data_IF_292623403239
#
_entry.id   IF_292623403239
#
_cell.length_a   1.000
_cell.length_b   1.000
_cell.length_c   1.000
_cell.angle_alpha   90.00
_cell.angle_beta   90.00
_cell.angle_gamma   90.00
#
_symmetry.space_group_name_H-M   'P 1'
#
loop_
_entity.id
_entity.type
_entity.pdbx_description
1 polymer ?
#
# COMPACT_ATOMS: atom_id res chain seq x y z
N UNK A 1 -65.24 37.96 -22.10
CA UNK A 1 -64.85 37.86 -23.49
C UNK A 1 -63.53 37.65 -23.55
N UNK A 2 -63.27 35.85 -23.63
CA UNK A 2 -61.48 35.51 -24.25
C UNK A 2 -60.52 35.84 -23.00
N UNK A 3 -59.60 34.78 -22.86
CA UNK A 3 -59.07 33.52 -22.90
C UNK A 3 -57.72 34.08 -22.97
N UNK A 4 -56.48 33.59 -22.47
CA UNK A 4 -55.80 32.35 -22.48
C UNK A 4 -54.61 32.80 -21.30
N UNK A 5 -53.97 31.68 -21.39
CA UNK A 5 -52.90 31.23 -20.35
C UNK A 5 -51.40 31.51 -20.41
N UNK A 6 -50.95 31.00 -19.22
CA UNK A 6 -49.18 30.22 -19.05
C UNK A 6 -48.11 31.63 -18.82
N UNK A 7 -46.97 30.93 -18.14
CA UNK A 7 -46.74 29.50 -17.05
C UNK A 7 -45.74 30.86 -16.40
N UNK A 8 -45.28 29.35 -15.59
CA UNK A 8 -43.87 29.74 -14.55
C UNK A 8 -42.88 30.48 -14.89
N UNK A 9 -41.86 30.87 -13.67
CA UNK A 9 -40.73 30.84 -13.71
C UNK A 9 -40.22 31.04 -11.85
N UNK A 10 -39.72 29.63 -11.60
CA UNK A 10 -39.28 29.68 -10.31
C UNK A 10 -37.81 29.94 -10.06
N UNK A 11 -37.12 29.76 -8.91
CA UNK A 11 -35.82 31.25 -8.62
C UNK A 11 -34.61 30.40 -8.71
N UNK A 12 -33.64 31.68 -9.51
CA UNK A 12 -32.37 31.63 -9.47
C UNK A 12 -31.56 31.92 -7.90
N UNK A 13 -30.28 30.67 -7.85
CA UNK A 13 -29.44 30.12 -8.35
C UNK A 13 -28.25 30.00 -7.54
N UNK A 14 -26.95 29.15 -7.19
CA UNK A 14 -26.20 29.72 -6.90
C UNK A 14 -25.61 27.63 -5.99
N UNK A 15 -25.18 26.99 -6.66
CA UNK A 15 -24.49 25.64 -6.10
C UNK A 15 -23.40 25.77 -5.98
N UNK A 16 -23.16 25.29 -4.60
CA UNK A 16 -21.62 25.72 -4.14
C UNK A 16 -21.17 23.84 -4.34
N UNK A 17 -21.21 23.53 -5.32
CA UNK A 17 -20.72 22.32 -5.95
C UNK A 17 -19.12 22.40 -5.44
N UNK A 18 -18.82 21.68 -4.58
CA UNK A 18 -17.29 21.17 -4.13
C UNK A 18 -17.14 20.41 -5.30
N UNK A 19 -16.36 20.48 -6.11
CA UNK A 19 -15.85 19.31 -6.92
C UNK A 19 -14.76 18.30 -6.14
N UNK A 20 -15.44 17.33 -5.87
CA UNK A 20 -14.32 16.62 -5.03
C UNK A 20 -13.68 15.96 -6.32
N UNK A 21 -13.36 16.01 -7.09
CA UNK A 21 -12.24 15.75 -8.24
C UNK A 21 -12.31 14.54 -8.05
N UNK A 22 -12.15 13.53 -8.60
CA UNK A 22 -12.94 11.64 -8.13
C UNK A 22 -11.56 11.09 -7.91
N UNK A 23 -10.61 11.28 -7.25
CA UNK A 23 -9.16 10.82 -7.58
C UNK A 23 -9.01 9.61 -7.21
N UNK A 24 -9.26 8.29 -8.20
CA UNK A 24 -9.39 7.15 -8.21
C UNK A 24 -8.42 6.75 -6.96
N UNK A 25 -8.19 5.63 -5.92
CA UNK A 25 -7.61 4.92 -5.18
C UNK A 25 -6.33 4.72 -6.32
N UNK A 26 -5.27 4.63 -5.90
CA UNK A 26 -3.90 4.05 -6.11
C UNK A 26 -3.16 2.85 -5.86
N UNK A 27 -3.79 2.63 -4.86
CA UNK A 27 -2.82 1.75 -3.92
C UNK A 27 -3.66 0.87 -3.09
N UNK A 28 -3.99 0.10 -2.81
CA UNK A 28 -4.94 -0.71 -1.96
C UNK A 28 -3.78 -1.80 -0.43
N UNK A 29 -3.75 -1.81 0.40
CA UNK A 29 -2.82 -2.48 1.37
C UNK A 29 -3.64 -3.38 2.23
N UNK A 30 -2.66 -3.97 2.10
CA UNK A 30 -3.26 -5.12 3.33
C UNK A 30 -2.36 -5.58 4.35
N UNK A 31 -2.73 -5.58 5.37
CA UNK A 31 -1.40 -6.30 6.52
C UNK A 31 -2.04 -7.76 6.95
N UNK A 32 -0.73 -8.66 7.32
CA UNK A 32 -1.02 -10.04 7.45
C UNK A 32 0.43 -9.92 8.88
N UNK A 33 0.09 -10.87 9.30
CA UNK A 33 0.36 -11.54 10.32
C UNK A 33 0.71 -13.02 10.43
N UNK A 34 2.23 -13.77 9.98
CA UNK A 34 2.28 -14.66 9.45
C UNK A 34 1.49 -15.04 8.56
N UNK A 35 0.57 -16.10 8.24
CA UNK A 35 -0.20 -16.43 7.02
C UNK A 35 -1.81 -16.10 7.32
N UNK A 36 -2.21 -15.02 8.30
CA UNK A 36 -3.44 -14.22 8.67
C UNK A 36 -3.48 -13.16 8.88
N UNK A 37 -4.57 -12.82 7.94
CA UNK A 37 -4.88 -11.55 7.22
C UNK A 37 -5.39 -11.00 8.80
N UNK A 38 -4.76 -9.68 9.09
CA UNK A 38 -5.21 -8.59 10.36
C UNK A 38 -5.89 -7.16 9.56
N UNK A 39 -7.28 -7.28 9.65
CA UNK A 39 -8.17 -6.00 9.54
C UNK A 39 -8.66 -6.03 8.22
N UNK A 40 -9.16 -5.35 7.72
CA UNK A 40 -9.45 -5.15 6.44
C UNK A 40 -8.59 -4.55 5.40
N UNK A 41 -8.96 -4.50 4.07
CA UNK A 41 -7.86 -3.91 3.17
C UNK A 41 -8.19 -2.21 3.05
N UNK A 42 -7.02 -1.39 3.23
CA UNK A 42 -7.28 0.38 3.63
C UNK A 42 -6.51 0.86 1.68
N UNK A 43 -7.84 1.22 1.62
CA UNK A 43 -7.92 1.88 0.41
C UNK A 43 -6.91 3.62 0.45
N UNK A 44 -6.25 3.73 -0.28
CA UNK A 44 -4.64 5.07 -0.47
C UNK A 44 -5.48 5.58 -2.01
N UNK A 45 -5.92 7.28 -1.27
CA UNK A 45 -6.26 8.09 -2.53
C UNK A 45 -5.31 9.27 -2.69
N UNK A 46 -4.68 9.53 -1.25
CA UNK A 46 -3.77 10.22 -1.31
C UNK A 46 -2.47 10.21 -1.86
N UNK A 47 -1.84 10.95 -2.65
CA UNK A 47 -0.28 10.70 -3.10
C UNK A 47 0.58 10.34 -1.78
N UNK A 48 0.37 10.05 -0.96
CA UNK A 48 1.17 9.38 0.09
C UNK A 48 0.64 9.11 1.26
N UNK A 49 1.07 8.40 2.11
CA UNK A 49 0.25 7.47 3.46
C UNK A 49 0.98 7.27 4.20
N UNK A 50 1.70 7.19 5.47
CA UNK A 50 2.43 6.58 6.85
C UNK A 50 2.03 5.82 7.12
N UNK A 51 2.32 4.68 7.06
CA UNK A 51 2.05 3.25 7.59
C UNK A 51 2.83 2.99 9.44
N UNK A 52 2.09 2.84 10.05
CA UNK A 52 2.90 2.91 11.39
C UNK A 52 2.33 2.51 12.45
N UNK A 53 2.88 1.74 13.17
CA UNK A 53 2.60 0.57 14.62
C UNK A 53 2.78 1.44 15.88
N UNK A 54 3.43 2.91 15.70
CA UNK A 54 3.37 3.59 16.92
C UNK A 54 1.90 3.82 17.40
N UNK A 55 1.65 3.75 18.86
CA UNK A 55 0.66 3.87 19.75
C UNK A 55 0.99 5.62 20.24
N UNK A 56 1.53 6.17 20.06
CA UNK A 56 1.78 7.37 20.02
C UNK A 56 1.12 8.87 19.70
N UNK A 57 0.91 8.23 18.49
CA UNK A 57 0.17 8.84 17.39
C UNK A 57 -1.34 9.22 17.78
N UNK A 58 -2.05 9.83 18.56
CA UNK A 58 -3.38 9.79 18.50
C UNK A 58 -3.89 9.31 16.89
N UNK A 59 -5.48 8.66 16.31
CA UNK A 59 -5.58 8.19 15.35
C UNK A 59 -6.15 9.94 14.68
N UNK A 60 -5.44 9.92 13.99
CA UNK A 60 -5.47 11.37 12.99
C UNK A 60 -6.56 11.30 12.11
N UNK A 61 -7.78 12.07 12.12
CA UNK A 61 -8.55 12.01 11.68
C UNK A 61 -8.31 12.46 9.80
N UNK A 62 -7.27 12.13 9.48
CA UNK A 62 -6.92 12.00 8.33
C UNK A 62 -6.63 10.82 7.42
N UNK A 63 -7.27 10.60 6.34
CA UNK A 63 -7.19 9.26 5.58
C UNK A 63 -5.43 9.48 5.47
N UNK A 64 -4.07 10.11 6.22
CA UNK A 64 -3.16 10.12 5.71
C UNK A 64 -1.87 9.34 6.56
N UNK A 65 -2.88 8.31 7.40
CA UNK A 65 -2.24 7.54 8.22
C UNK A 65 -2.70 6.05 8.65
N UNK A 66 -1.91 4.87 8.18
CA UNK A 66 -2.80 3.29 8.13
C UNK A 66 -1.54 3.12 10.38
N UNK A 67 -2.63 2.73 10.96
CA UNK A 67 -2.32 2.29 12.27
C UNK A 67 -2.38 0.87 12.37
N UNK A 68 -1.60 0.11 12.17
CA UNK A 68 -1.62 -1.37 12.18
C UNK A 68 -1.85 -1.67 13.44
N UNK A 69 -1.46 -1.44 14.51
CA UNK A 69 -1.35 -1.01 16.01
C UNK A 69 -3.14 -1.14 16.12
N UNK A 70 -4.09 -0.20 15.31
CA UNK A 70 -5.59 -0.45 15.36
C UNK A 70 -6.16 -1.60 14.95
N UNK A 71 -5.17 -1.98 13.95
CA UNK A 71 -5.85 -2.94 12.70
C UNK A 71 -5.68 -4.64 13.60
N UNK A 72 -4.48 -4.69 14.62
CA UNK A 72 -3.66 -5.70 14.97
C UNK A 72 -5.03 -5.95 16.53
N UNK A 73 -5.31 -4.46 17.11
CA UNK A 73 -6.37 -4.93 18.28
C UNK A 73 -7.49 -5.18 17.75
N UNK A 74 -8.30 -4.68 16.91
CA UNK A 74 -9.47 -5.20 15.94
C UNK A 74 -9.64 -6.11 16.01
N UNK A 75 -8.56 -7.24 15.26
CA UNK A 75 -8.69 -8.44 14.72
C UNK A 75 -9.04 -9.39 16.03
N UNK A 76 -8.57 -9.06 17.50
CA UNK A 76 -8.88 -10.02 18.51
C UNK A 76 -8.54 -11.73 18.15
N UNK A 77 -6.91 -11.55 17.21
CA UNK A 77 -6.62 -12.95 17.31
C UNK A 77 -5.35 -13.03 17.94
N UNK A 78 -5.19 -14.02 18.61
CA UNK A 78 -4.06 -14.30 19.66
C UNK A 78 -2.93 -14.26 18.87
N UNK A 79 -2.03 -12.97 19.71
CA UNK A 79 -0.51 -12.75 19.59
C UNK A 79 0.56 -13.65 19.56
N UNK A 80 1.00 -14.10 18.41
CA UNK A 80 2.36 -15.36 18.74
C UNK A 80 3.56 -14.39 19.40
N UNK A 81 3.84 -14.56 20.19
CA UNK A 81 5.04 -14.11 20.61
C UNK A 81 6.53 -13.14 19.87
N UNK A 82 6.49 -13.77 18.40
CA UNK A 82 7.43 -13.85 17.35
C UNK A 82 6.17 -12.52 16.91
N UNK A 83 5.31 -12.82 16.76
CA UNK A 83 4.30 -11.45 16.02
C UNK A 83 5.01 -10.23 17.13
N UNK A 84 4.45 -10.44 18.29
CA UNK A 84 4.72 -9.02 19.78
C UNK A 84 5.83 -8.29 19.42
N UNK A 85 7.40 -9.42 19.14
CA UNK A 85 8.33 -8.66 19.29
C UNK A 85 8.36 -8.08 18.20
N UNK A 86 8.01 -8.58 16.74
CA UNK A 86 8.25 -7.31 15.35
C UNK A 86 7.39 -6.10 15.50
N UNK A 87 6.17 -6.31 15.88
CA UNK A 87 4.92 -5.00 16.38
C UNK A 87 5.83 -4.13 17.19
N UNK A 88 6.40 -4.41 17.93
CA UNK A 88 7.15 -3.62 19.30
C UNK A 88 8.48 -2.80 18.69
N UNK A 89 8.87 -3.38 17.41
CA UNK A 89 10.07 -2.36 16.86
C UNK A 89 9.89 -2.20 14.99
N UNK A 90 8.28 -2.10 14.88
CA UNK A 90 8.06 -1.11 13.20
C UNK A 90 7.94 0.47 14.01
N UNK A 91 7.68 0.88 15.09
CA UNK A 91 7.35 2.26 15.27
C UNK A 91 6.76 2.78 14.23
N UNK A 92 7.54 3.81 13.94
CA UNK A 92 7.09 4.91 13.28
C UNK A 92 7.05 4.13 11.91
N UNK A 93 7.63 2.93 11.16
CA UNK A 93 7.15 2.50 10.26
C UNK A 93 7.38 3.31 8.85
N UNK A 94 6.75 3.42 7.89
CA UNK A 94 7.04 3.49 6.74
C UNK A 94 6.26 4.59 5.82
N UNK A 95 6.47 5.68 4.86
CA UNK A 95 6.18 6.55 4.17
C UNK A 95 6.08 5.84 2.51
N UNK A 96 4.77 5.64 2.14
CA UNK A 96 4.52 5.72 1.19
C UNK A 96 4.11 6.44 -0.02
N UNK A 97 4.98 6.82 -0.63
CA UNK A 97 4.84 8.46 -1.58
C UNK A 97 4.79 7.86 -3.66
N UNK A 98 3.41 8.23 -3.98
CA UNK A 98 3.27 8.60 -5.19
C UNK A 98 3.87 9.39 -6.02
N UNK A 99 4.97 9.06 -6.51
CA UNK A 99 5.45 9.89 -8.12
C UNK A 99 5.11 9.48 -9.43
N UNK A 100 5.29 10.16 -10.43
CA UNK A 100 5.08 10.37 -12.20
C UNK A 100 5.71 9.02 -12.04
N UNK A 101 7.19 8.88 -11.46
CA UNK A 101 8.04 7.92 -12.11
C UNK A 101 7.86 6.22 -11.56
N UNK A 102 6.71 6.59 -10.48
CA UNK A 102 7.03 5.26 -9.24
C UNK A 102 6.11 5.75 -7.77
N UNK A 103 6.18 4.59 -7.05
CA UNK A 103 5.86 4.46 -5.83
C UNK A 103 7.26 4.41 -4.81
N UNK A 104 7.36 5.25 -4.01
CA UNK A 104 8.86 4.98 -3.05
C UNK A 104 8.00 4.61 -1.90
N UNK A 105 8.85 3.89 -0.91
CA UNK A 105 9.21 3.60 0.37
C UNK A 105 10.17 4.47 0.64
N UNK A 106 9.71 5.36 1.67
CA UNK A 106 10.76 5.43 2.68
C UNK A 106 10.59 4.85 4.21
N UNK A 107 11.82 4.50 4.30
CA UNK A 107 12.07 3.53 6.06
C UNK A 107 12.12 4.72 6.99
N UNK A 108 11.08 4.94 7.94
CA UNK A 108 11.00 5.84 9.34
C UNK A 108 11.10 5.06 10.21
N UNK A 109 10.66 3.34 10.39
CA UNK A 109 11.76 2.80 11.72
C UNK A 109 13.15 2.53 11.79
N UNK A 110 13.73 1.96 12.85
CA UNK A 110 14.48 1.75 13.43
C UNK A 110 14.92 0.27 12.99
N UNK A 111 14.39 0.02 12.21
CA UNK A 111 14.92 -1.38 11.77
C UNK A 111 14.75 -1.41 10.48
N UNK A 112 15.55 -1.94 9.82
CA UNK A 112 15.54 -2.26 8.38
C UNK A 112 13.80 -2.85 8.04
N UNK A 113 13.45 -2.49 7.05
CA UNK A 113 12.44 -3.04 5.99
C UNK A 113 12.76 -3.85 4.81
N UNK A 114 11.78 -4.73 4.56
CA UNK A 114 12.58 -6.09 3.03
C UNK A 114 11.60 -5.72 2.38
N UNK A 115 11.69 -5.21 0.80
CA UNK A 115 10.58 -5.18 -0.17
C UNK A 115 11.00 -5.99 -1.00
N UNK A 116 9.39 -7.05 -1.55
CA UNK A 116 9.61 -7.88 -2.89
C UNK A 116 9.17 -7.15 -3.58
N UNK A 117 9.60 -7.20 -5.07
CA UNK A 117 8.75 -6.06 -6.04
C UNK A 117 8.81 -6.58 -7.51
N UNK A 118 7.96 -6.72 -8.27
CA UNK A 118 7.70 -6.89 -9.37
C UNK A 118 8.46 -6.10 -10.61
N UNK A 119 8.69 -5.32 -9.79
CA UNK A 119 9.34 -3.92 -11.22
C UNK A 119 10.92 -3.35 -10.52
N UNK A 120 11.60 -4.02 -9.23
CA UNK A 120 12.45 -3.38 -8.97
C UNK A 120 13.62 -4.86 -9.83
N UNK A 121 13.08 -6.03 -9.92
CA UNK A 121 14.29 -6.95 -10.44
C UNK A 121 13.91 -7.13 -12.32
N UNK A 122 15.48 -7.11 -12.80
CA UNK A 122 15.58 -7.43 -14.23
C UNK A 122 14.35 -8.18 -14.71
N UNK A 123 13.83 -7.86 -15.95
CA UNK A 123 12.77 -9.12 -16.81
C UNK A 123 13.29 -10.57 -16.54
N UNK A 124 14.80 -10.91 -17.32
CA UNK A 124 15.70 -12.29 -16.97
C UNK A 124 15.44 -12.69 -15.68
N UNK A 125 15.17 -12.02 -14.20
CA UNK A 125 14.94 -12.69 -13.03
C UNK A 125 13.68 -13.87 -12.86
N UNK A 126 14.45 -14.61 -12.56
CA UNK A 126 12.90 -16.47 -12.57
C UNK A 126 12.49 -15.98 -10.90
N UNK A 127 12.92 -15.36 -9.78
CA UNK A 127 12.33 -15.13 -8.52
C UNK A 127 12.76 -13.37 -7.90
N UNK A 128 11.80 -13.41 -7.59
CA UNK A 128 11.66 -12.52 -6.89
C UNK A 128 13.00 -11.97 -5.84
N UNK A 129 13.97 -11.16 -6.08
CA UNK A 129 14.71 -10.58 -4.89
C UNK A 129 13.94 -9.81 -3.71
N UNK A 130 14.63 -9.80 -2.55
CA UNK A 130 14.02 -9.43 -1.49
C UNK A 130 15.23 -8.25 -1.36
N UNK A 131 14.92 -7.15 -1.47
CA UNK A 131 15.44 -5.94 -1.09
C UNK A 131 15.81 -5.33 0.08
N UNK A 132 16.44 -4.90 0.35
CA UNK A 132 16.67 -4.61 1.94
C UNK A 132 16.81 -2.74 2.41
N UNK A 133 16.08 -1.95 2.33
CA UNK A 133 15.88 -0.47 2.86
C UNK A 133 16.35 -0.63 4.81
N UNK A 134 17.63 0.02 4.59
CA UNK A 134 17.83 -0.14 5.92
C UNK A 134 17.09 1.82 6.29
N UNK A 135 17.20 1.82 7.96
CA UNK A 135 16.78 3.10 8.53
C UNK A 135 17.01 4.55 8.12
N UNK A 136 16.16 4.94 7.39
CA UNK A 136 16.48 6.46 6.72
C UNK A 136 16.58 6.21 5.63
N UNK A 137 16.41 5.32 4.76
CA UNK A 137 16.66 5.55 3.30
C UNK A 137 15.30 5.16 2.58
N UNK A 138 15.50 5.55 1.53
CA UNK A 138 14.45 5.40 0.25
C UNK A 138 14.48 4.17 -0.63
N UNK A 139 13.58 3.56 -1.23
CA UNK A 139 13.51 2.99 -2.48
C UNK A 139 12.39 3.07 -3.35
N UNK A 140 12.24 2.89 -4.65
CA UNK A 140 11.63 3.40 -5.30
C UNK A 140 11.20 2.16 -6.07
N UNK A 141 10.11 1.38 -4.67
CA UNK A 141 9.43 -0.37 -5.14
C UNK A 141 8.52 -0.42 -5.97
N UNK A 142 8.14 0.55 -6.66
CA UNK A 142 7.39 0.39 -8.18
C UNK A 142 7.62 1.61 -9.14
N UNK A 143 7.33 1.04 -10.10
CA UNK A 143 8.07 1.93 -11.31
C UNK A 143 7.16 1.56 -12.80
N UNK A 144 6.35 2.58 -12.92
CA UNK A 144 5.12 2.69 -13.47
C UNK A 144 5.32 2.23 -15.29
N UNK A 145 6.31 2.57 -15.44
CA UNK A 145 7.15 2.02 -17.00
C UNK A 145 7.64 0.91 -17.46
N UNK A 146 8.05 0.38 -16.15
CA UNK A 146 8.43 -1.11 -16.24
C UNK A 146 7.43 -2.16 -16.18
N UNK A 147 6.09 -1.48 -15.17
CA UNK A 147 4.83 -2.23 -14.80
C UNK A 147 4.05 -1.99 -16.30
N UNK A 148 4.23 -1.10 -17.25
CA UNK A 148 3.50 -1.13 -18.42
C UNK A 148 4.26 -2.05 -19.57
N UNK A 149 5.51 -1.82 -19.69
CA UNK A 149 6.49 -3.29 -20.43
C UNK A 149 5.78 -4.26 -19.94
N UNK A 150 5.83 -4.74 -18.51
CA UNK A 150 5.63 -6.37 -18.56
C UNK A 150 4.21 -6.37 -18.53
N UNK A 151 3.64 -5.52 -18.69
CA UNK A 151 1.63 -6.26 -18.96
C UNK A 151 1.68 -6.50 -20.64
N UNK A 152 2.48 -5.67 -21.78
CA UNK A 152 2.40 -5.81 -22.93
C UNK A 152 3.56 -7.20 -23.23
N UNK A 153 4.60 -7.33 -22.55
CA UNK A 153 5.77 -8.18 -22.38
C UNK A 153 5.86 -9.36 -21.33
N UNK A 154 4.82 -10.20 -20.75
CA UNK A 154 5.44 -10.55 -19.87
C UNK A 154 6.84 -11.09 -19.70
N UNK A 155 7.66 -10.73 -18.53
CA UNK A 155 8.87 -11.66 -18.72
C UNK A 155 8.55 -13.59 -18.64
N UNK A 156 9.26 -14.27 -19.31
CA UNK A 156 9.23 -15.90 -19.10
C UNK A 156 9.48 -16.92 -18.38
N UNK A 157 9.53 -15.98 -17.19
CA UNK A 157 9.74 -16.77 -15.91
C UNK A 157 9.30 -16.53 -14.69
N UNK A 158 7.91 -16.21 -14.81
CA UNK A 158 7.29 -15.60 -13.68
C UNK A 158 5.89 -16.28 -13.58
N UNK A 159 5.83 -17.38 -12.32
CA UNK A 159 4.80 -18.14 -12.46
C UNK A 159 3.54 -17.30 -11.52
N UNK A 160 2.58 -16.79 -12.62
CA UNK A 160 1.25 -16.22 -12.05
C UNK A 160 1.12 -14.61 -12.46
N UNK A 161 -0.02 -14.91 -13.27
CA UNK A 161 -0.38 -13.27 -13.46
C UNK A 161 -0.80 -12.40 -12.76
N UNK A 162 -0.59 -12.46 -11.22
CA UNK A 162 -1.35 -11.83 -10.00
C UNK A 162 0.04 -11.07 -9.62
N UNK A 163 1.21 -11.15 -9.86
CA UNK A 163 2.34 -10.71 -9.40
C UNK A 163 2.82 -9.52 -9.78
N UNK A 164 2.39 -8.82 -11.28
CA UNK A 164 2.83 -7.94 -11.31
C UNK A 164 2.61 -6.99 -11.37
N UNK A 165 1.79 -6.27 -10.19
CA UNK A 165 1.00 -5.18 -9.47
C UNK A 165 1.10 -5.09 -8.03
N UNK A 166 1.62 -6.42 -7.44
CA UNK A 166 1.78 -6.72 -5.91
C UNK A 166 3.42 -6.51 -5.51
N UNK A 167 3.49 -5.84 -4.03
CA UNK A 167 4.33 -5.00 -3.98
C UNK A 167 4.56 -5.86 -2.33
N UNK A 168 5.07 -6.50 -1.86
CA UNK A 168 5.45 -7.13 -0.49
C UNK A 168 6.46 -6.62 0.22
N UNK A 169 6.08 -6.13 1.25
CA UNK A 169 6.95 -5.90 2.37
C UNK A 169 6.95 -6.49 3.52
N UNK A 170 8.33 -6.66 4.31
CA UNK A 170 8.17 -6.77 5.94
C UNK A 170 8.79 -5.95 6.49
N UNK A 171 8.47 -6.21 7.65
CA UNK A 171 9.17 -5.01 8.52
C UNK A 171 10.05 -6.22 9.83
N UNK A 172 11.40 -5.67 9.76
CA UNK A 172 12.10 -6.41 10.75
C UNK A 172 12.83 -7.75 10.33
N UNK A 173 12.07 -8.12 9.41
CA UNK A 173 12.08 -9.80 8.80
C UNK A 173 12.50 -9.89 7.42
N UNK A 174 13.12 -10.12 7.33
CA UNK A 174 13.62 -10.55 5.32
C UNK A 174 13.33 -12.02 5.62
N UNK A 175 13.06 -13.00 3.94
CA UNK A 175 12.52 -13.38 3.29
C UNK A 175 13.22 -13.67 2.27
N UNK A 176 13.20 -15.10 1.68
CA UNK A 176 13.79 -16.00 0.56
C UNK A 176 15.30 -16.42 0.77
N UNK A 177 15.93 -16.69 -0.49
CA UNK A 177 17.60 -17.85 -0.37
C UNK A 177 18.46 -17.67 0.42
N UNK A 178 18.47 -16.26 0.73
CA UNK A 178 19.14 -15.48 1.68
C UNK A 178 19.01 -15.30 3.10
N UNK A 179 18.02 -15.74 3.54
CA UNK A 179 17.03 -15.62 5.18
C UNK A 179 16.74 -17.09 5.03
N UNK A 180 16.97 -17.25 7.16
CA UNK A 180 15.87 -18.31 7.40
C UNK A 180 14.72 -18.90 6.67
N UNK A 181 13.79 -17.66 6.46
CA UNK A 181 11.99 -17.48 6.17
C UNK A 181 12.45 -17.76 4.55
N UNK A 182 11.76 -18.79 3.97
CA UNK A 182 12.11 -18.95 2.45
C UNK A 182 10.38 -18.45 1.87
N UNK A 183 9.65 -18.48 2.98
CA UNK A 183 7.90 -18.26 2.45
C UNK A 183 7.59 -16.92 3.05
N UNK A 184 6.19 -15.83 2.44
CA UNK A 184 6.06 -15.00 3.05
C UNK A 184 4.75 -15.38 4.10
N UNK A 185 4.32 -16.16 4.36
CA UNK A 185 3.50 -16.69 5.23
C UNK A 185 4.11 -16.83 6.78
N UNK A 186 5.61 -17.13 6.33
CA UNK A 186 6.26 -17.33 7.58
C UNK A 186 6.95 -15.66 8.40
N UNK A 187 6.31 -14.93 7.93
CA UNK A 187 6.90 -13.35 8.41
C UNK A 187 6.20 -12.87 9.58
N UNK A 188 6.68 -12.60 10.68
CA UNK A 188 5.65 -11.88 11.64
C UNK A 188 5.01 -11.24 11.18
N UNK A 189 5.11 -9.83 10.75
CA UNK A 189 4.52 -8.90 10.05
C UNK A 189 4.84 -8.39 8.33
N UNK A 190 3.74 -8.14 7.96
CA UNK A 190 3.82 -7.65 6.70
C UNK A 190 2.89 -7.07 5.92
N UNK A 191 2.68 -6.42 4.62
CA UNK A 191 1.90 -5.42 3.91
C UNK A 191 2.17 -6.34 2.73
N UNK A 192 1.14 -6.22 2.12
CA UNK A 192 0.86 -6.36 0.53
C UNK A 192 0.18 -5.41 -0.11
N UNK A 193 0.69 -4.66 -1.29
CA UNK A 193 0.39 -3.46 -1.67
C UNK A 193 -0.18 -4.17 -3.25
N UNK A 194 -1.27 -3.84 -3.48
CA UNK A 194 -1.25 -3.49 -4.99
C UNK A 194 -1.82 -2.27 -5.15
N UNK A 195 -1.44 -1.78 -6.92
CA UNK A 195 -1.10 -0.60 -7.41
C UNK A 195 -2.21 -0.60 -8.37
N UNK A 196 -3.07 0.26 -8.72
CA UNK A 196 -3.45 0.47 -9.68
C UNK A 196 -2.94 1.27 -10.34
N UNK A 197 -2.88 1.42 -12.06
CA UNK A 197 -2.47 2.08 -13.02
C UNK A 197 -3.33 3.17 -13.16
N UNK A 198 -2.02 4.40 -12.97
CA UNK A 198 -2.66 5.66 -13.32
C UNK A 198 -3.84 5.61 -14.41
N UNK A 199 -4.53 6.54 -14.41
CA UNK A 199 -5.54 6.91 -16.18
C UNK A 199 -4.48 7.33 -17.11
N UNK A 200 -4.58 7.08 -18.10
CA UNK A 200 -4.17 7.83 -19.43
C UNK A 200 -3.79 9.24 -19.43
#
# INVERSE_FOLDING_TARGET
TTTTAGDRGTPTGGEGGSSDDGQQPWCEIAYWELGDRVGPMYTVQRPWLHVTFDERTPPSSCDAELSLHALARSSGAACKDIVARVRSRIGQGLTLLREPDGVWVYNRSEYAVFVASPTLDMPSARNLTVFKVPPGYSLRVYDWERARLYSQCPPVSWDGPLALTAVRISFVKGWGPKYARQVVTALPCSLELFFHAPPR
#
